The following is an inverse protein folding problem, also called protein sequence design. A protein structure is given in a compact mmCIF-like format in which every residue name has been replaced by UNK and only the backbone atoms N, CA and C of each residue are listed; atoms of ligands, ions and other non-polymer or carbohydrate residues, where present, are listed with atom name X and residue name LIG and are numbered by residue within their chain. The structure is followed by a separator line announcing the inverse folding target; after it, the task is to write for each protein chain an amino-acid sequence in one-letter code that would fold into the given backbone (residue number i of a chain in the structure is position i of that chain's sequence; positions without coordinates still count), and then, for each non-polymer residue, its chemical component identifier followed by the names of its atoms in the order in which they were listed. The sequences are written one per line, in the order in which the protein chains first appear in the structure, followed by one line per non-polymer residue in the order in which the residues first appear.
data_IF_252142129445
#
_entry.id   IF_252142129445
#
_cell.length_a   1.000
_cell.length_b   1.000
_cell.length_c   1.000
_cell.angle_alpha   90.00
_cell.angle_beta   90.00
_cell.angle_gamma   90.00
#
_symmetry.space_group_name_H-M   'P 1'
#
loop_
_entity.id
_entity.type
_entity.pdbx_description
1 polymer ?
#
# COMPACT_ATOMS: atom_id res chain seq x y z
N UNK A 1 -4.79 8.65 20.52
CA UNK A 1 -5.18 10.27 20.28
C UNK A 1 -6.00 10.58 21.91
N UNK A 2 -5.98 11.79 22.28
CA UNK A 2 -7.26 12.29 23.18
C UNK A 2 -8.48 12.02 23.12
N UNK A 3 -9.37 11.75 23.48
CA UNK A 3 -10.65 11.53 22.68
C UNK A 3 -11.43 13.17 22.06
N UNK A 4 -11.67 12.63 21.01
CA UNK A 4 -11.71 13.56 19.91
C UNK A 4 -10.60 13.90 19.05
N UNK A 5 -9.28 13.30 19.68
CA UNK A 5 -8.16 13.87 19.06
C UNK A 5 -8.32 13.21 17.59
N UNK A 6 -7.90 14.07 16.28
CA UNK A 6 -7.54 13.49 14.77
C UNK A 6 -6.08 14.04 14.44
N UNK A 7 -5.52 13.09 13.82
CA UNK A 7 -4.04 13.37 13.42
C UNK A 7 -4.14 12.73 12.06
N UNK A 8 -3.70 13.50 11.22
CA UNK A 8 -2.67 13.26 9.87
C UNK A 8 -1.79 11.98 10.01
N UNK A 9 -2.12 10.54 9.36
CA UNK A 9 -0.54 9.76 9.41
C UNK A 9 0.13 10.11 7.92
N UNK A 10 1.41 10.51 7.66
CA UNK A 10 1.82 10.11 6.39
C UNK A 10 2.43 9.16 6.33
N UNK A 11 1.93 7.94 5.13
CA UNK A 11 3.63 6.45 5.15
C UNK A 11 3.93 6.92 3.48
N UNK A 12 4.95 7.32 3.28
CA UNK A 12 6.08 6.76 2.07
C UNK A 12 6.29 5.73 1.72
N UNK A 13 5.79 5.63 1.08
CA UNK A 13 6.22 4.23 -0.34
C UNK A 13 6.86 4.44 -1.29
N UNK A 14 8.43 3.71 -1.50
CA UNK A 14 8.56 3.26 -2.43
C UNK A 14 8.42 2.74 -3.29
N UNK A 15 8.83 3.29 -5.05
CA UNK A 15 8.46 2.18 -6.20
C UNK A 15 8.85 0.67 -5.53
N UNK A 16 10.05 0.80 -5.09
CA UNK A 16 10.95 -0.99 -4.78
C UNK A 16 9.51 -1.55 -3.57
N UNK A 17 9.33 -1.24 -2.85
CA UNK A 17 7.98 -1.44 -1.79
C UNK A 17 7.14 -2.41 -2.32
N UNK A 18 6.87 -2.03 -3.51
CA UNK A 18 5.80 -2.56 -4.00
C UNK A 18 6.23 -3.65 -4.91
N UNK A 19 7.53 -3.75 -5.43
CA UNK A 19 8.39 -5.19 -6.03
C UNK A 19 7.95 -6.35 -5.58
N UNK A 20 8.04 -7.38 -6.27
CA UNK A 20 7.83 -8.39 -6.46
C UNK A 20 9.55 -9.43 -7.21
N UNK A 21 9.37 -10.66 -6.35
CA UNK A 21 11.10 -11.09 -7.30
C UNK A 21 9.95 -12.30 -8.54
N UNK A 22 10.45 -11.47 -9.50
CA UNK A 22 10.31 -12.47 -10.81
C UNK A 22 11.04 -13.26 -10.57
N UNK A 23 11.03 -14.64 -11.06
CA UNK A 23 11.60 -15.77 -10.81
C UNK A 23 12.10 -16.03 -12.40
N UNK A 24 11.16 -15.51 -13.37
CA UNK A 24 11.74 -15.75 -14.80
C UNK A 24 13.00 -14.84 -15.04
N UNK A 25 13.23 -13.54 -14.64
CA UNK A 25 13.82 -12.86 -14.78
C UNK A 25 15.04 -13.07 -13.19
N UNK A 26 14.84 -13.46 -12.75
CA UNK A 26 15.22 -13.53 -11.23
C UNK A 26 16.14 -12.59 -10.86
N UNK A 27 14.86 -11.11 -10.58
CA UNK A 27 15.43 -9.81 -10.63
C UNK A 27 14.10 -9.26 -9.92
N UNK A 28 14.09 -8.27 -9.12
CA UNK A 28 12.76 -7.60 -8.35
C UNK A 28 12.53 -6.63 -9.33
N UNK A 29 11.11 -6.51 -9.56
CA UNK A 29 10.12 -6.29 -10.55
C UNK A 29 9.21 -4.77 -10.34
N UNK A 30 8.84 -4.19 -11.03
CA UNK A 30 7.65 -3.63 -10.03
C UNK A 30 7.10 -3.47 -11.65
N UNK A 31 5.99 -3.78 -11.43
CA UNK A 31 4.71 -4.04 -12.57
C UNK A 31 3.99 -2.88 -12.98
N UNK A 32 3.59 -2.52 -14.43
CA UNK A 32 3.13 -1.40 -14.74
C UNK A 32 1.50 -1.54 -15.09
N UNK A 33 0.82 -1.74 -13.78
CA UNK A 33 -0.34 -1.73 -13.49
C UNK A 33 -0.66 -1.05 -12.56
N UNK A 34 -2.21 -0.86 -12.16
CA UNK A 34 -3.16 -0.11 -11.17
C UNK A 34 -3.04 -1.11 -9.81
N UNK A 35 -2.29 -0.69 -9.10
CA UNK A 35 -2.34 -0.73 -7.80
C UNK A 35 -3.52 -0.24 -6.40
N UNK A 36 -3.88 -1.23 -5.89
CA UNK A 36 -4.88 -1.21 -4.97
C UNK A 36 -4.42 -1.11 -3.54
N UNK A 37 -4.29 0.26 -2.95
CA UNK A 37 -3.83 0.50 -1.36
C UNK A 37 -4.96 0.45 -0.52
N UNK A 38 -4.39 -0.48 0.24
CA UNK A 38 -5.68 -0.50 1.59
C UNK A 38 -5.15 -0.39 3.01
N UNK A 39 -5.91 1.14 3.71
CA UNK A 39 -6.00 0.91 4.80
C UNK A 39 -6.93 1.00 6.09
N UNK A 40 -6.28 0.71 7.18
CA UNK A 40 -7.18 0.37 8.57
C UNK A 40 -6.57 0.05 9.59
N UNK A 41 -7.39 -0.44 10.71
CA UNK A 41 -6.91 -0.83 11.85
C UNK A 41 -6.47 -1.99 11.77
N UNK A 42 -6.86 -3.09 10.70
CA UNK A 42 -6.46 -4.35 10.69
C UNK A 42 -6.76 -4.89 9.53
N UNK A 43 -5.94 -6.29 8.69
CA UNK A 43 -6.43 -6.22 7.88
C UNK A 43 -7.39 -6.99 7.40
N UNK A 44 -8.32 -7.23 8.57
CA UNK A 44 -10.11 -7.64 8.16
C UNK A 44 -10.85 -6.33 6.57
N UNK A 45 -11.52 -7.19 5.77
CA UNK A 45 -11.85 -5.77 4.96
C UNK A 45 -12.76 -5.20 5.45
N UNK A 46 -13.77 -5.52 6.57
CA UNK A 46 -14.51 -4.48 7.47
C UNK A 46 -13.54 -3.20 8.32
N UNK A 47 -12.68 -3.14 8.35
CA UNK A 47 -11.78 -2.18 9.15
C UNK A 47 -10.93 -1.27 7.77
N UNK A 48 -11.03 -1.51 6.54
CA UNK A 48 -9.90 -1.52 5.30
C UNK A 48 -10.81 0.00 4.61
N UNK A 49 -9.62 0.82 3.93
CA UNK A 49 -10.41 2.42 3.39
C UNK A 49 -9.11 1.64 2.11
N UNK A 50 -9.99 1.79 0.74
CA UNK A 50 -9.18 1.52 -0.55
C UNK A 50 -9.33 2.59 -1.81
N UNK A 51 -8.15 2.83 -2.08
CA UNK A 51 -8.03 3.63 -3.36
C UNK A 51 -7.18 2.84 -4.25
N UNK A 52 -7.16 2.81 -5.77
CA UNK A 52 -6.15 2.78 -6.35
C UNK A 52 -5.62 3.85 -6.99
N UNK A 53 -3.82 3.67 -7.65
CA UNK A 53 -2.98 4.31 -8.18
C UNK A 53 -2.22 3.56 -9.29
N UNK A 54 -1.98 4.11 -10.40
CA UNK A 54 -0.85 4.06 -11.11
C UNK A 54 0.80 4.25 -10.95
N UNK A 55 1.93 3.27 -10.93
CA UNK A 55 3.10 3.77 -11.13
C UNK A 55 3.81 3.53 -12.07
#
# INVERSE_FOLDING_TARGET
LNPNETKTVSIGVKKKDVAWYNPENRVWEVESIEYTIYIGSSSKNEDLLTTQISL
#
